data_IF_404884518992
#
_entry.id   IF_404884518992
#
_cell.length_a   1.000
_cell.length_b   1.000
_cell.length_c   1.000
_cell.angle_alpha   90.00
_cell.angle_beta   90.00
_cell.angle_gamma   90.00
#
_symmetry.space_group_name_H-M   'P 1'
#
loop_
_entity.id
_entity.type
_entity.pdbx_description
1 polymer ?
#
# COMPACT_ATOMS: atom_id res chain seq x y z
N UNK A 1 -9.75 13.35 -22.67
CA UNK A 1 -10.76 13.88 -21.45
C UNK A 1 -10.44 13.38 -20.26
N UNK A 2 -9.61 14.80 -19.63
CA UNK A 2 -9.33 13.44 -18.04
C UNK A 2 -10.54 14.27 -17.34
N UNK A 3 -10.62 12.94 -16.70
CA UNK A 3 -12.03 13.41 -15.79
C UNK A 3 -11.06 14.43 -14.74
N UNK A 4 -12.46 15.01 -14.52
CA UNK A 4 -12.36 16.46 -13.44
C UNK A 4 -12.61 15.83 -11.98
N UNK A 5 -11.57 16.11 -11.33
CA UNK A 5 -12.06 15.92 -10.04
C UNK A 5 -12.79 16.92 -9.28
N UNK A 6 -14.23 16.81 -9.58
CA UNK A 6 -14.75 17.44 -8.36
C UNK A 6 -14.92 17.44 -6.92
N UNK A 7 -13.51 17.89 -6.51
CA UNK A 7 -13.82 18.67 -4.94
C UNK A 7 -13.82 19.88 -4.24
N UNK A 8 -15.20 19.92 -3.97
CA UNK A 8 -14.82 21.42 -3.13
C UNK A 8 -13.95 21.74 -2.05
N UNK A 9 -13.04 22.12 -2.55
CA UNK A 9 -11.81 22.66 -1.22
C UNK A 9 -12.20 23.46 -0.82
N UNK A 10 -12.76 23.52 0.82
CA UNK A 10 -12.86 24.06 1.54
C UNK A 10 -12.53 23.97 3.40
N UNK A 11 -12.56 25.03 3.74
CA UNK A 11 -11.60 24.62 5.22
C UNK A 11 -10.21 24.14 4.96
N UNK A 12 -10.36 23.18 5.56
CA UNK A 12 -9.32 22.78 6.31
C UNK A 12 -7.99 22.12 5.75
N UNK A 13 -8.11 21.23 3.97
CA UNK A 13 -7.39 20.88 3.61
C UNK A 13 -6.88 21.92 2.24
N UNK A 14 -7.66 22.80 2.71
CA UNK A 14 -6.96 23.56 1.47
C UNK A 14 -6.04 24.71 2.32
N UNK A 15 -5.49 24.57 3.69
CA UNK A 15 -4.85 24.94 4.44
C UNK A 15 -3.64 24.31 4.40
N UNK A 16 -3.73 22.10 4.82
CA UNK A 16 -2.88 21.61 4.56
C UNK A 16 -2.00 21.78 3.20
N UNK A 17 -2.79 21.75 2.05
CA UNK A 17 -2.09 21.83 0.80
C UNK A 17 -1.23 23.15 0.35
N UNK A 18 -1.44 24.29 0.86
CA UNK A 18 -1.26 25.17 1.29
C UNK A 18 0.43 25.53 1.92
N UNK A 19 0.21 24.84 3.11
CA UNK A 19 1.31 24.61 4.13
C UNK A 19 2.43 23.74 3.29
N UNK A 20 1.93 22.47 2.67
CA UNK A 20 2.44 21.57 1.78
C UNK A 20 3.87 22.43 0.81
N UNK A 21 2.76 22.66 -0.13
CA UNK A 21 3.48 23.52 -1.47
C UNK A 21 4.21 24.84 -0.88
N UNK A 22 4.12 25.32 0.06
CA UNK A 22 4.89 26.45 0.67
C UNK A 22 6.21 25.43 1.69
N UNK A 23 5.94 24.57 1.92
CA UNK A 23 7.25 24.02 2.93
C UNK A 23 7.85 22.90 1.66
N UNK A 24 7.82 22.81 0.35
CA UNK A 24 8.38 22.09 -0.45
C UNK A 24 9.86 22.07 -0.47
N UNK A 25 10.66 23.01 -0.09
CA UNK A 25 11.94 22.56 -0.38
C UNK A 25 12.30 22.15 1.15
N UNK A 26 11.90 22.26 1.96
CA UNK A 26 11.62 22.03 4.06
C UNK A 26 11.40 20.41 4.16
N UNK A 27 10.38 20.30 3.21
CA UNK A 27 9.91 18.56 2.97
C UNK A 27 10.97 18.22 2.20
N UNK A 28 11.16 18.33 0.95
CA UNK A 28 12.13 17.46 -0.10
C UNK A 28 13.70 17.23 0.63
N UNK A 29 13.73 18.24 1.83
CA UNK A 29 15.35 17.82 2.66
C UNK A 29 14.97 17.45 3.33
N UNK A 30 13.75 17.17 4.29
CA UNK A 30 13.29 16.26 5.31
C UNK A 30 13.67 14.41 4.34
N UNK A 31 12.86 14.65 3.96
CA UNK A 31 12.47 13.10 2.93
C UNK A 31 14.48 12.56 2.77
N UNK A 32 14.99 13.55 1.74
CA UNK A 32 16.34 13.25 2.17
C UNK A 32 17.00 12.71 2.79
N UNK A 33 16.90 13.49 4.38
CA UNK A 33 17.93 12.88 5.64
C UNK A 33 17.41 11.75 5.99
N UNK A 34 16.02 11.86 6.11
CA UNK A 34 15.44 10.14 6.59
C UNK A 34 15.92 9.29 6.14
N UNK A 35 15.79 9.43 4.48
CA UNK A 35 16.54 7.97 3.39
C UNK A 35 17.90 8.24 3.40
N UNK A 36 18.79 8.74 4.10
CA UNK A 36 19.94 8.34 4.64
C UNK A 36 19.86 6.94 5.75
N UNK A 37 19.36 7.68 6.48
CA UNK A 37 19.06 7.29 7.87
C UNK A 37 18.20 5.94 7.62
N UNK A 38 17.08 5.43 6.59
CA UNK A 38 16.35 4.80 6.80
C UNK A 38 16.38 3.92 5.58
N UNK A 39 16.21 2.76 4.90
CA UNK A 39 16.33 2.18 3.82
C UNK A 39 14.81 1.93 3.13
N UNK A 40 14.53 2.54 1.88
CA UNK A 40 12.95 2.53 1.27
C UNK A 40 12.79 1.20 0.76
N UNK A 41 11.62 0.32 1.19
CA UNK A 41 11.58 -0.85 0.37
C UNK A 41 11.13 -0.80 -1.19
N UNK A 42 11.72 -1.63 -1.60
CA UNK A 42 12.01 -2.18 -3.28
C UNK A 42 11.01 -1.46 -3.88
N UNK A 43 9.80 -1.98 -3.72
CA UNK A 43 8.26 -1.08 -4.01
C UNK A 43 6.98 -0.81 -2.93
N UNK A 44 6.18 -0.05 -3.19
CA UNK A 44 5.04 0.04 -2.70
C UNK A 44 4.18 0.46 -3.56
N UNK A 45 2.61 0.36 -2.91
CA UNK A 45 1.66 1.27 -3.39
C UNK A 45 1.15 1.94 -1.86
N UNK A 46 0.32 2.92 -2.17
CA UNK A 46 -0.17 3.28 -1.11
C UNK A 46 -1.83 3.67 -1.38
N UNK A 47 -2.41 3.18 -0.88
CA UNK A 47 -3.67 3.93 -0.39
C UNK A 47 -4.14 4.78 -0.55
N UNK A 48 -4.15 6.37 -0.62
CA UNK A 48 -4.82 7.59 0.23
C UNK A 48 -6.66 8.03 0.06
N UNK A 49 -6.69 8.19 1.05
CA UNK A 49 -8.29 8.94 1.18
C UNK A 49 -8.34 10.52 1.56
N UNK A 50 -8.92 11.38 0.76
CA UNK A 50 -9.32 12.55 0.88
C UNK A 50 -10.49 12.90 1.56
N UNK A 51 -11.04 13.51 2.28
CA UNK A 51 -11.72 13.89 3.17
C UNK A 51 -12.53 15.67 3.02
N UNK A 52 -11.65 16.17 2.31
CA UNK A 52 -11.50 17.61 2.47
C UNK A 52 -11.08 18.21 3.64
N UNK A 53 -11.37 17.94 4.74
CA UNK A 53 -10.39 17.74 6.08
C UNK A 53 -8.88 17.03 6.81
N UNK A 54 -8.82 16.12 5.60
CA UNK A 54 -7.94 15.00 6.35
C UNK A 54 -7.47 14.38 4.96
N UNK A 55 -6.32 14.40 4.72
CA UNK A 55 -5.82 13.80 3.78
C UNK A 55 -4.88 12.43 4.24
N UNK A 56 -5.35 11.13 4.33
CA UNK A 56 -4.38 10.09 4.92
C UNK A 56 -4.22 8.88 4.30
N UNK A 57 -3.14 8.16 4.28
CA UNK A 57 -2.94 6.80 3.86
C UNK A 57 -4.22 5.92 5.10
N UNK A 58 -4.47 5.15 3.60
CA UNK A 58 -5.76 4.19 4.11
C UNK A 58 -5.25 2.46 4.35
N UNK A 59 -4.21 2.11 3.09
CA UNK A 59 -3.31 1.01 3.62
C UNK A 59 -2.27 1.30 2.57
N UNK A 60 -1.23 1.05 3.14
CA UNK A 60 0.01 0.44 2.76
C UNK A 60 0.46 -0.64 2.44
N UNK A 61 0.92 -1.28 0.95
CA UNK A 61 0.90 -2.61 -0.10
C UNK A 61 2.66 -2.51 -0.19
N UNK A 62 2.84 -3.40 0.38
CA UNK A 62 4.88 -3.97 -0.10
C UNK A 62 4.44 -4.60 -1.46
N UNK A 63 3.60 -5.22 -2.00
CA UNK A 63 3.22 -6.41 -3.07
C UNK A 63 2.05 -5.93 -3.85
N UNK A 64 2.76 -4.56 -4.50
CA UNK A 64 2.11 -3.80 -5.44
C UNK A 64 1.50 -4.40 -6.34
N UNK A 65 0.10 -4.87 -7.20
CA UNK A 65 -0.17 -5.49 -7.75
C UNK A 65 -0.73 -5.33 -9.26
N UNK A 66 -0.80 -3.80 -8.74
CA UNK A 66 -1.52 -3.03 -10.16
C UNK A 66 -0.66 -1.84 -10.93
N UNK A 67 0.82 -2.44 -11.29
CA UNK A 67 1.45 -1.58 -12.42
C UNK A 67 0.68 -1.05 -13.82
N UNK A 68 0.12 -2.12 -14.45
CA UNK A 68 -0.57 -1.64 -15.44
C UNK A 68 -1.58 -0.69 -15.59
N UNK A 69 -2.07 -0.24 -14.04
CA UNK A 69 -3.29 0.79 -14.13
C UNK A 69 -2.12 1.93 -14.13
N UNK A 70 -0.57 2.11 -14.36
CA UNK A 70 -0.06 3.13 -14.62
C UNK A 70 0.20 3.74 -15.97
N UNK A 71 -0.20 4.93 -16.08
CA UNK A 71 -0.33 5.16 -17.83
C UNK A 71 1.11 5.32 -18.10
N UNK A 72 1.01 4.84 -19.49
CA UNK A 72 2.02 4.72 -20.44
C UNK A 72 3.25 5.82 -20.46
N UNK A 73 2.97 7.24 -20.22
CA UNK A 73 3.78 8.10 -20.43
C UNK A 73 4.85 7.84 -18.57
N UNK A 74 4.69 7.09 -18.01
CA UNK A 74 5.35 7.47 -16.45
C UNK A 74 6.25 5.91 -16.72
N UNK A 75 6.42 4.97 -17.84
CA UNK A 75 7.24 4.04 -18.04
C UNK A 75 8.50 4.67 -18.10
N UNK A 76 9.37 5.67 -18.61
CA UNK A 76 10.58 6.42 -18.77
C UNK A 76 10.63 6.34 -16.88
N UNK A 77 9.97 7.11 -16.02
CA UNK A 77 10.14 6.93 -14.63
C UNK A 77 10.52 6.64 -13.80
N UNK A 78 9.73 5.21 -14.07
CA UNK A 78 9.54 4.13 -13.38
C UNK A 78 10.74 2.87 -13.53
N UNK A 79 11.17 3.34 -14.99
CA UNK A 79 12.85 2.58 -15.43
C UNK A 79 13.84 3.03 -14.36
N UNK A 80 13.92 4.86 -14.43
CA UNK A 80 14.64 5.31 -13.97
C UNK A 80 14.67 5.07 -12.13
N UNK A 81 13.94 4.97 -11.91
CA UNK A 81 13.61 4.37 -9.99
C UNK A 81 14.02 3.16 -10.06
N UNK A 82 13.63 2.01 -10.70
CA UNK A 82 14.20 0.69 -10.81
C UNK A 82 15.66 0.76 -10.79
N UNK A 83 16.52 1.59 -11.68
CA UNK A 83 17.72 1.67 -11.98
C UNK A 83 18.60 1.78 -10.41
N UNK A 84 18.21 3.00 -9.80
CA UNK A 84 18.19 3.60 -8.62
C UNK A 84 18.25 2.38 -7.43
N UNK A 85 16.86 1.61 -7.43
CA UNK A 85 16.22 0.90 -6.26
C UNK A 85 17.82 -0.54 -6.58
N UNK A 86 17.94 -1.09 -8.22
CA UNK A 86 19.15 -2.24 -8.31
C UNK A 86 20.27 -1.68 -8.18
N UNK A 87 20.78 -0.14 -8.25
CA UNK A 87 22.29 -0.17 -7.83
C UNK A 87 22.55 0.07 -6.43
N UNK A 88 21.41 0.29 -5.07
CA UNK A 88 21.14 0.23 -3.80
C UNK A 88 21.16 -1.09 -3.78
N UNK A 89 20.68 -2.01 -3.95
CA UNK A 89 20.24 -3.65 -3.48
C UNK A 89 21.52 -4.52 -3.98
N UNK A 90 21.80 -4.17 -5.33
CA UNK A 90 22.23 -5.36 -5.67
C UNK A 90 22.97 -4.81 -7.27
N UNK A 91 24.27 -4.02 -7.28
CA UNK A 91 24.44 -3.24 -8.77
C UNK A 91 25.22 -4.51 -9.50
N UNK A 92 25.65 -5.52 -8.96
CA UNK A 92 26.44 -6.33 -9.88
C UNK A 92 24.86 -7.63 -9.92
N UNK A 93 23.41 -7.28 -9.68
CA UNK A 93 22.62 -8.10 -10.54
C UNK A 93 22.59 -8.24 -11.78
N UNK A 94 22.67 -9.15 -12.76
CA UNK A 94 22.06 -9.68 -14.40
C UNK A 94 21.26 -10.52 -13.96
N UNK A 95 20.66 -11.06 -13.29
CA UNK A 95 19.38 -11.61 -13.47
C UNK A 95 18.74 -11.56 -11.98
N UNK A 96 17.20 -11.29 -12.05
CA UNK A 96 16.14 -11.28 -11.26
C UNK A 96 14.71 -12.37 -11.27
N UNK A 97 14.45 -13.05 -10.41
CA UNK A 97 13.64 -13.80 -9.73
C UNK A 97 12.70 -13.29 -10.09
N UNK A 98 11.52 -13.48 -10.30
CA UNK A 98 10.19 -12.10 -9.81
C UNK A 98 9.75 -13.56 -9.69
N UNK A 99 8.59 -13.32 -8.34
CA UNK A 99 7.96 -15.19 -7.86
C UNK A 99 6.39 -14.09 -7.48
N UNK A 100 5.29 -14.22 -8.43
CA UNK A 100 4.35 -13.90 -8.50
C UNK A 100 3.38 -14.30 -7.57
N UNK A 101 2.10 -14.17 -7.43
CA UNK A 101 0.91 -14.81 -6.91
C UNK A 101 0.27 -15.36 -8.36
N UNK A 102 -0.57 -16.96 -7.96
CA UNK A 102 -0.21 -17.61 -9.70
C UNK A 102 -2.06 -18.06 -9.28
N UNK A 103 -2.58 -18.28 -7.99
CA UNK A 103 -3.78 -18.74 -7.69
C UNK A 103 -4.58 -18.24 -6.32
N UNK A 104 -5.68 -17.96 -6.15
CA UNK A 104 -6.45 -17.44 -7.52
C UNK A 104 -6.29 -16.05 -7.48
N UNK A 105 -6.01 -15.65 -8.64
CA UNK A 105 -6.45 -14.56 -9.18
C UNK A 105 -6.76 -14.03 -10.88
N UNK A 106 -7.24 -12.98 -10.90
CA UNK A 106 -7.67 -12.27 -12.05
C UNK A 106 -6.27 -12.25 -13.27
N UNK A 107 -7.00 -12.52 -14.42
CA UNK A 107 -6.06 -12.16 -15.40
C UNK A 107 -5.08 -11.07 -15.15
N UNK A 108 -6.25 -9.68 -15.29
CA UNK A 108 -5.39 -8.19 -15.12
C UNK A 108 -3.87 -8.64 -14.29
N UNK A 109 -4.04 -9.57 -13.60
CA UNK A 109 -2.88 -9.41 -12.10
C UNK A 109 -1.64 -9.92 -13.29
N UNK A 110 -1.78 -10.72 -14.04
CA UNK A 110 -0.68 -10.77 -14.67
C UNK A 110 -0.17 -10.06 -15.97
N UNK A 111 -1.07 -8.51 -16.06
CA UNK A 111 -0.85 -7.99 -16.70
C UNK A 111 0.41 -6.88 -16.32
N UNK A 112 -0.28 -6.75 -14.91
CA UNK A 112 0.52 -5.79 -13.59
C UNK A 112 2.20 -6.59 -13.76
N UNK A 113 2.10 -7.79 -13.61
CA UNK A 113 3.31 -8.91 -13.65
C UNK A 113 4.20 -8.65 -14.84
N UNK A 114 3.65 -8.76 -16.28
CA UNK A 114 3.87 -8.60 -17.30
C UNK A 114 4.49 -6.57 -17.85
N UNK A 115 3.85 -5.63 -17.29
CA UNK A 115 4.36 -4.49 -16.90
C UNK A 115 5.28 -4.74 -16.11
N UNK A 116 5.77 -4.85 -14.83
CA UNK A 116 7.26 -5.28 -13.75
C UNK A 116 8.19 -5.30 -14.53
N UNK A 117 7.91 -7.02 -15.31
CA UNK A 117 8.53 -7.26 -16.48
C UNK A 117 9.54 -6.62 -17.47
N UNK A 118 8.63 -5.79 -18.02
CA UNK A 118 8.76 -4.51 -19.05
C UNK A 118 9.98 -3.27 -18.37
N UNK A 119 9.37 -2.91 -16.84
CA UNK A 119 10.11 -2.13 -16.24
C UNK A 119 11.84 -2.51 -15.99
N UNK A 120 11.91 -3.70 -15.66
CA UNK A 120 13.08 -4.36 -15.11
C UNK A 120 14.21 -4.78 -16.22
N UNK A 121 13.46 -5.33 -17.32
CA UNK A 121 14.27 -5.80 -18.34
C UNK A 121 14.99 -4.13 -19.07
N UNK A 122 14.21 -3.25 -18.81
CA UNK A 122 14.73 -1.81 -19.34
C UNK A 122 16.15 -1.38 -18.16
N UNK A 123 16.11 -2.05 -17.48
CA UNK A 123 17.01 -1.82 -16.08
C UNK A 123 18.81 -2.95 -16.79
N UNK A 124 18.06 -3.80 -17.42
CA UNK A 124 19.67 -4.19 -18.08
C UNK A 124 19.25 -5.94 -17.98
N UNK A 125 18.43 -5.86 -16.85
CA UNK A 125 18.13 -7.42 -15.98
C UNK A 125 17.76 -8.37 -17.10
N UNK A 126 18.31 -9.28 -16.76
CA UNK A 126 17.45 -10.82 -17.25
C UNK A 126 16.11 -11.17 -16.22
N UNK A 127 14.76 -11.00 -16.69
CA UNK A 127 13.81 -11.27 -15.93
C UNK A 127 13.38 -12.56 -15.83
N UNK A 128 12.66 -13.32 -15.32
CA UNK A 128 12.48 -14.87 -15.64
C UNK A 128 11.51 -15.18 -14.24
N UNK A 129 10.14 -15.98 -14.10
CA UNK A 129 9.22 -15.68 -13.12
C UNK A 129 9.18 -17.31 -12.20
N UNK A 130 9.17 -16.93 -11.36
CA UNK A 130 9.42 -18.43 -10.23
C UNK A 130 7.74 -18.60 -9.85
N UNK A 131 7.40 -20.12 -9.79
CA UNK A 131 6.37 -20.53 -9.21
C UNK A 131 6.30 -21.18 -7.67
N UNK A 132 5.82 -20.64 -6.61
CA UNK A 132 5.50 -21.40 -5.23
C UNK A 132 4.57 -22.20 -5.29
N UNK A 133 3.87 -22.76 -6.47
CA UNK A 133 2.66 -23.76 -6.56
C UNK A 133 3.64 -25.10 -7.08
N UNK A 134 3.34 -26.05 -6.30
CA UNK A 134 3.86 -27.04 -6.48
C UNK A 134 3.40 -28.10 -7.50
N UNK A 135 2.51 -27.13 -7.99
CA UNK A 135 1.67 -28.03 -9.42
C UNK A 135 2.15 -27.77 -10.51
N UNK A 136 3.06 -26.92 -10.50
CA UNK A 136 4.24 -26.19 -11.14
C UNK A 136 5.50 -27.32 -11.75
N UNK A 137 5.61 -28.58 -12.38
CA UNK A 137 6.39 -29.11 -12.57
C UNK A 137 7.24 -28.83 -13.67
N UNK A 138 6.79 -27.92 -14.64
CA UNK A 138 7.51 -27.38 -15.75
C UNK A 138 7.05 -26.23 -16.42
N UNK A 139 8.02 -25.39 -17.07
CA UNK A 139 7.79 -24.06 -17.84
C UNK A 139 6.23 -24.30 -18.42
N UNK A 140 5.50 -23.34 -17.62
CA UNK A 140 4.04 -23.21 -18.21
C UNK A 140 4.03 -22.12 -18.27
N UNK A 141 3.16 -21.75 -19.80
CA UNK A 141 2.91 -20.43 -20.05
C UNK A 141 1.37 -20.34 -19.75
N UNK A 142 0.98 -18.56 -19.51
CA UNK A 142 -0.06 -17.93 -18.93
C UNK A 142 -0.97 -16.75 -20.28
N UNK A 143 -1.74 -16.96 -19.97
CA UNK A 143 -2.48 -16.17 -21.02
C UNK A 143 -2.72 -14.69 -20.57
N UNK A 144 -2.41 -13.84 -21.36
CA UNK A 144 -2.51 -12.33 -21.07
C UNK A 144 -3.72 -12.22 -21.50
N UNK A 145 -4.84 -11.16 -21.17
CA UNK A 145 -5.86 -10.70 -22.32
C UNK A 145 -5.64 -9.79 -23.09
N UNK A 146 -4.18 -9.29 -23.56
CA UNK A 146 -4.18 -8.73 -24.49
C UNK A 146 -3.30 -9.94 -25.71
N UNK A 147 -3.43 -11.33 -25.34
CA UNK A 147 -2.63 -11.90 -26.28
C UNK A 147 -1.37 -12.62 -25.71
N UNK A 148 -0.72 -12.01 -25.55
CA UNK A 148 1.01 -12.25 -25.29
C UNK A 148 0.81 -13.32 -23.86
N UNK A 149 1.85 -13.92 -24.09
CA UNK A 149 2.18 -14.65 -22.57
C UNK A 149 3.49 -14.67 -21.78
N UNK A 150 3.13 -14.98 -20.13
CA UNK A 150 3.90 -15.10 -19.49
C UNK A 150 4.58 -16.62 -19.53
N UNK A 151 5.35 -17.19 -19.08
CA UNK A 151 6.11 -18.25 -18.49
C UNK A 151 6.76 -17.95 -17.28
N UNK A 152 5.82 -19.08 -16.02
CA UNK A 152 6.29 -19.44 -14.79
C UNK A 152 6.82 -20.68 -14.70
N UNK A 153 7.70 -21.14 -14.24
CA UNK A 153 8.84 -21.95 -13.80
C UNK A 153 8.95 -22.69 -12.59
N UNK A 154 8.93 -23.87 -12.47
CA UNK A 154 9.49 -24.56 -11.10
C UNK A 154 10.76 -23.44 -10.55
N UNK A 155 10.17 -23.66 -9.14
CA UNK A 155 11.64 -22.90 -8.70
C UNK A 155 12.62 -24.61 -8.41
N UNK A 156 13.70 -24.30 -8.21
CA UNK A 156 14.95 -25.01 -8.15
C UNK A 156 16.38 -23.99 -7.05
N UNK A 157 16.00 -25.08 -6.11
CA UNK A 157 17.28 -24.62 -5.08
C UNK A 157 18.59 -25.45 -5.93
N UNK A 158 19.64 -24.59 -5.34
CA UNK A 158 21.07 -25.22 -5.91
C UNK A 158 21.32 -26.06 -5.24
N UNK A 159 21.98 -27.25 -5.63
CA UNK A 159 22.74 -28.09 -4.85
C UNK A 159 23.10 -28.17 -3.41
N UNK A 160 23.93 -26.84 -3.10
CA UNK A 160 24.32 -26.96 -1.49
C UNK A 160 23.17 -26.35 -0.68
N UNK A 161 21.88 -25.98 -1.42
CA UNK A 161 20.22 -26.02 -0.67
C UNK A 161 20.69 -23.98 -0.46
N UNK A 162 21.74 -23.21 -0.48
CA UNK A 162 21.83 -21.95 -0.33
C UNK A 162 21.09 -20.42 -1.41
N UNK A 163 20.74 -20.99 -2.50
CA UNK A 163 20.48 -20.46 -3.12
C UNK A 163 19.19 -20.60 -3.82
N UNK A 164 18.33 -19.99 -4.45
CA UNK A 164 17.06 -20.43 -5.14
C UNK A 164 16.82 -19.80 -6.43
N UNK A 165 16.12 -20.39 -7.50
CA UNK A 165 16.93 -19.95 -8.76
C UNK A 165 15.72 -21.10 -9.66
N UNK A 166 15.94 -20.56 -11.10
CA UNK A 166 15.28 -21.95 -12.00
C UNK A 166 16.44 -22.90 -12.89
N UNK A 167 15.92 -23.59 -13.44
CA UNK A 167 16.74 -24.32 -14.46
C UNK A 167 17.35 -23.66 -15.47
N UNK A 168 19.14 -23.71 -15.00
CA UNK A 168 19.47 -22.98 -16.01
C UNK A 168 19.90 -21.22 -15.59
N UNK A 169 19.17 -21.07 -14.39
CA UNK A 169 19.39 -19.39 -14.00
C UNK A 169 19.23 -19.46 -12.23
N UNK A 170 20.23 -18.57 -12.15
CA UNK A 170 21.12 -17.92 -11.07
C UNK A 170 20.79 -16.39 -11.12
N UNK A 171 19.90 -16.11 -10.00
CA UNK A 171 19.45 -14.94 -9.79
C UNK A 171 20.75 -14.34 -8.82
N UNK A 172 20.79 -13.01 -8.67
CA UNK A 172 21.27 -12.53 -7.61
C UNK A 172 20.07 -11.89 -6.83
N UNK A 173 18.36 -11.21 -7.05
CA UNK A 173 17.66 -10.79 -6.24
C UNK A 173 16.89 -11.18 -6.83
N UNK A 174 15.54 -11.71 -5.35
CA UNK A 174 14.53 -12.27 -5.71
C UNK A 174 13.82 -11.32 -5.14
N UNK A 175 12.43 -10.90 -5.99
CA UNK A 175 11.31 -9.72 -5.85
C UNK A 175 10.31 -10.86 -6.02
N UNK A 176 9.18 -10.76 -4.47
CA UNK A 176 8.51 -11.19 -4.01
C UNK A 176 7.45 -10.34 -4.46
N UNK A 177 6.27 -10.46 -5.71
CA UNK A 177 5.14 -10.13 -5.91
C UNK A 177 4.17 -10.71 -5.44
N UNK A 178 4.23 -11.68 -4.17
CA UNK A 178 3.57 -12.44 -3.59
C UNK A 178 3.44 -12.09 -2.04
N UNK A 179 2.61 -11.74 -1.49
CA UNK A 179 2.14 -11.50 -0.37
C UNK A 179 2.64 -12.37 1.11
N UNK A 180 2.79 -13.68 0.67
CA UNK A 180 3.28 -14.70 1.71
C UNK A 180 1.88 -14.81 2.67
N UNK A 181 0.82 -14.44 2.73
CA UNK A 181 -0.35 -14.30 3.36
C UNK A 181 -1.05 -16.08 3.79
N UNK A 182 -0.26 -17.06 2.96
CA UNK A 182 -0.90 -18.18 3.20
C UNK A 182 0.58 -19.31 4.33
N UNK A 183 1.65 -17.78 4.51
CA UNK A 183 3.07 -18.59 5.28
C UNK A 183 4.57 -18.52 4.31
N UNK A 184 5.00 -18.37 5.08
CA UNK A 184 6.43 -17.99 4.21
C UNK A 184 7.08 -19.97 3.87
N UNK A 185 7.24 -20.08 2.67
CA UNK A 185 7.51 -21.10 2.19
C UNK A 185 8.73 -22.00 2.80
N UNK A 186 9.14 -22.91 2.85
CA UNK A 186 10.71 -23.76 3.36
C UNK A 186 11.72 -22.84 2.20
N UNK A 187 11.19 -23.20 0.75
CA UNK A 187 11.91 -23.27 -0.17
C UNK A 187 12.72 -21.46 -0.22
N UNK A 188 11.85 -20.47 0.37
CA UNK A 188 12.10 -19.47 0.64
C UNK A 188 13.63 -18.92 1.80
N UNK A 189 13.15 -19.46 3.02
CA UNK A 189 14.06 -19.64 4.09
C UNK A 189 15.73 -20.04 3.73
N UNK A 190 16.17 -19.29 4.79
CA UNK A 190 17.90 -19.83 4.69
C UNK A 190 18.50 -20.05 3.46
N UNK A 191 18.18 -18.51 2.54
CA UNK A 191 19.06 -17.90 1.08
C UNK A 191 19.91 -17.27 1.57
N UNK A 192 20.98 -17.43 0.91
CA UNK A 192 22.14 -16.58 1.03
C UNK A 192 22.47 -16.29 0.34
N UNK A 193 23.36 -14.94 0.15
CA UNK A 193 23.93 -13.81 -0.93
C UNK A 193 23.09 -14.01 -2.20
N UNK A 194 21.64 -13.94 -1.51
CA UNK A 194 20.58 -13.75 -2.90
C UNK A 194 19.63 -12.48 -1.59
N UNK A 195 19.36 -11.09 -2.43
CA UNK A 195 18.36 -10.42 -1.97
C UNK A 195 17.56 -10.33 -1.82
N UNK A 196 16.46 -11.02 -0.91
CA UNK A 196 14.95 -11.39 -0.88
C UNK A 196 14.15 -10.02 -1.19
N UNK A 197 13.81 -9.21 -1.72
CA UNK A 197 12.66 -8.43 -1.79
C UNK A 197 11.01 -8.04 -1.75
N UNK A 198 10.47 -7.37 -0.84
CA UNK A 198 11.18 -7.13 0.32
C UNK A 198 10.87 -8.75 0.94
N UNK A 199 11.97 -8.10 2.40
CA UNK A 199 12.55 -9.42 3.30
C UNK A 199 11.52 -10.57 3.78
N UNK A 200 11.40 -11.58 4.47
CA UNK A 200 10.10 -12.42 4.49
C UNK A 200 9.41 -11.83 5.68
N UNK A 201 10.21 -11.25 6.87
CA UNK A 201 9.44 -10.43 7.64
C UNK A 201 8.43 -9.53 7.51
N UNK A 202 8.54 -8.91 6.46
CA UNK A 202 7.73 -8.03 5.36
C UNK A 202 6.31 -8.56 5.28
N UNK A 203 6.31 -9.90 4.93
CA UNK A 203 5.39 -10.34 4.08
C UNK A 203 4.06 -10.72 5.10
N UNK A 204 2.99 -11.04 4.80
CA UNK A 204 1.72 -11.07 5.84
C UNK A 204 1.64 -12.26 6.88
N UNK A 205 2.61 -12.73 6.49
CA UNK A 205 2.49 -14.66 7.45
C UNK A 205 2.89 -13.58 8.87
N UNK A 206 3.74 -12.70 8.93
CA UNK A 206 4.39 -12.19 10.08
C UNK A 206 4.14 -10.64 10.41
N UNK A 207 4.22 -10.17 9.46
CA UNK A 207 3.78 -8.56 9.18
C UNK A 207 2.67 -8.38 10.31
N UNK A 208 2.46 -7.26 10.92
CA UNK A 208 1.63 -6.85 11.32
C UNK A 208 0.79 -5.82 11.12
N UNK A 209 -0.39 -5.31 11.15
CA UNK A 209 -0.41 -3.19 10.77
C UNK A 209 -0.69 -2.49 11.51
N UNK A 210 -0.36 -2.86 12.80
CA UNK A 210 -0.35 -2.64 14.46
C UNK A 210 1.13 -1.62 14.09
N UNK A 211 1.85 -2.65 13.44
CA UNK A 211 3.44 -1.67 13.84
C UNK A 211 3.60 -0.60 12.60
N UNK A 212 2.91 -0.71 11.20
CA UNK A 212 2.88 -0.08 10.75
C UNK A 212 2.11 1.69 11.16
N UNK A 213 1.07 1.44 11.53
CA UNK A 213 0.71 2.56 12.48
C UNK A 213 1.18 3.22 13.38
N UNK A 214 2.21 2.46 14.31
CA UNK A 214 2.76 2.68 15.13
C UNK A 214 3.81 3.54 14.45
N UNK A 215 4.92 3.36 13.53
CA UNK A 215 5.37 3.74 13.25
C UNK A 215 5.09 4.79 12.01
N UNK A 216 3.85 4.65 11.87
CA UNK A 216 3.51 6.28 10.77
C UNK A 216 3.05 7.62 11.77
N UNK A 217 2.50 6.74 13.13
CA UNK A 217 2.50 7.76 14.23
C UNK A 217 3.41 8.83 14.72
N UNK A 218 4.41 8.15 14.08
CA UNK A 218 5.96 9.01 14.59
C UNK A 218 6.46 9.79 13.35
N UNK A 219 6.34 9.34 12.38
CA UNK A 219 6.99 9.85 11.48
C UNK A 219 5.66 11.12 10.85
N UNK A 220 4.10 11.00 10.99
CA UNK A 220 3.04 11.78 11.18
C UNK A 220 3.28 12.94 11.94
N UNK A 221 4.39 12.85 12.96
CA UNK A 221 4.19 13.51 14.41
C UNK A 221 5.26 14.90 14.08
N UNK A 222 6.13 13.91 13.37
CA UNK A 222 7.94 14.64 12.82
C UNK A 222 7.13 15.98 11.66
N UNK A 223 6.76 15.13 10.67
CA UNK A 223 6.09 16.18 9.75
C UNK A 223 5.12 17.18 10.34
N UNK A 224 4.36 16.58 11.25
CA UNK A 224 3.49 17.80 11.49
C UNK A 224 3.90 19.30 12.32
N UNK A 225 5.33 18.54 13.16
CA UNK A 225 6.06 19.62 14.02
C UNK A 225 6.69 20.40 12.57
N UNK A 226 7.33 19.73 11.08
CA UNK A 226 8.39 20.11 10.26
C UNK A 226 7.42 21.58 9.73
N UNK A 227 6.48 21.23 9.71
CA UNK A 227 5.43 22.21 8.70
C UNK A 227 4.05 22.46 9.03
N UNK A 228 4.13 23.07 10.67
CA UNK A 228 3.41 23.81 11.59
C UNK A 228 1.38 23.08 11.09
N UNK A 229 1.66 21.83 10.73
CA UNK A 229 -0.04 21.24 10.81
C UNK A 229 -0.15 20.16 12.22
N UNK A 230 -1.53 20.18 12.03
CA UNK A 230 -1.77 19.22 13.31
C UNK A 230 -1.52 17.91 12.32
N UNK A 231 -1.13 16.93 13.10
CA UNK A 231 -0.18 15.83 12.55
C UNK A 231 -1.79 14.78 12.29
N UNK A 232 -2.93 15.26 13.01
CA UNK A 232 -4.21 14.17 12.42
C UNK A 232 -4.42 14.56 11.52
N UNK A 233 -4.07 15.50 10.83
CA UNK A 233 -4.94 16.17 9.37
C UNK A 233 -3.98 15.01 8.58
N UNK A 234 -2.92 13.82 8.62
CA UNK A 234 -2.40 13.07 7.68
C UNK A 234 -2.59 11.94 7.98
N UNK A 235 -2.78 11.91 9.69
CA UNK A 235 -3.06 10.49 10.44
C UNK A 235 -4.44 10.03 11.32
N UNK A 236 -4.76 9.23 10.31
CA UNK A 236 -6.13 8.15 11.26
C UNK A 236 -5.47 7.62 12.86
N UNK A 237 -6.49 8.16 13.77
CA UNK A 237 -6.40 7.76 15.10
C UNK A 237 -6.64 6.05 14.84
N UNK A 238 -5.69 5.43 15.57
CA UNK A 238 -5.87 3.42 15.41
C UNK A 238 -5.76 2.79 16.86
N UNK A 239 -6.09 1.76 17.12
CA UNK A 239 -5.68 1.09 18.28
C UNK A 239 -5.79 -0.23 17.58
N UNK A 240 -4.65 -1.26 18.76
CA UNK A 240 -5.24 -3.16 18.41
C UNK A 240 -5.81 -3.03 19.49
N UNK A 241 -6.77 -4.27 19.16
CA UNK A 241 -7.45 -5.50 19.83
C UNK A 241 -6.87 -6.87 19.56
N UNK A 242 -6.79 -7.59 20.51
CA UNK A 242 -6.41 -9.11 20.32
C UNK A 242 -7.34 -9.93 21.18
N UNK A 243 -7.32 -10.94 20.55
CA UNK A 243 -7.54 -11.78 21.45
C UNK A 243 -9.15 -12.22 21.68
N UNK A 244 -9.50 -11.74 19.77
CA UNK A 244 -11.19 -11.41 19.52
C UNK A 244 -11.65 -12.65 18.83
N UNK A 245 -12.60 -13.68 19.03
CA UNK A 245 -13.61 -14.22 18.30
C UNK A 245 -15.05 -13.85 18.57
N UNK A 246 -15.13 -12.88 16.85
CA UNK A 246 -16.55 -12.51 16.68
C UNK A 246 -17.47 -13.99 17.00
N UNK A 247 -17.60 -15.43 16.68
CA UNK A 247 -18.06 -16.27 16.50
C UNK A 247 -18.35 -16.68 17.86
N UNK A 248 -17.66 -16.54 18.63
CA UNK A 248 -17.68 -16.76 20.08
C UNK A 248 -18.41 -16.00 20.96
N UNK A 249 -17.94 -14.64 20.43
CA UNK A 249 -18.25 -13.71 21.60
C UNK A 249 -17.06 -12.91 22.40
N UNK A 250 -16.18 -13.84 22.34
CA UNK A 250 -14.72 -13.68 23.37
C UNK A 250 -14.03 -12.41 22.91
N UNK A 251 -13.26 -11.57 23.84
CA UNK A 251 -13.26 -10.00 23.73
C UNK A 251 -14.02 -9.17 22.71
N UNK A 252 -15.37 -9.15 22.68
CA UNK A 252 -16.13 -8.53 22.08
C UNK A 252 -16.21 -7.41 23.07
N UNK A 253 -16.58 -7.16 24.60
CA UNK A 253 -16.37 -5.83 25.48
C UNK A 253 -14.85 -5.40 25.06
N UNK A 254 -13.62 -6.27 24.99
CA UNK A 254 -12.84 -5.00 24.82
C UNK A 254 -12.49 -4.59 23.55
N UNK A 255 -12.96 -5.11 22.43
CA UNK A 255 -13.54 -4.43 20.91
C UNK A 255 -14.46 -3.23 21.49
N UNK A 256 -15.66 -3.39 22.20
CA UNK A 256 -16.64 -2.30 21.98
C UNK A 256 -16.00 -1.41 22.45
N UNK A 257 -14.86 -0.91 23.81
CA UNK A 257 -14.51 -0.16 24.72
C UNK A 257 -13.17 0.48 23.50
N UNK A 258 -12.70 -0.54 22.47
CA UNK A 258 -11.35 -0.03 21.78
C UNK A 258 -12.66 1.44 20.50
N UNK A 259 -13.41 1.07 20.21
CA UNK A 259 -14.12 1.51 18.77
C UNK A 259 -14.69 3.01 20.04
N UNK A 260 -15.03 2.65 21.15
CA UNK A 260 -15.15 3.97 22.06
C UNK A 260 -14.50 4.83 22.17
N UNK A 261 -13.44 4.16 22.23
CA UNK A 261 -12.02 5.23 22.99
C UNK A 261 -11.92 5.94 21.46
N UNK A 262 -11.58 5.35 20.66
CA UNK A 262 -11.03 5.85 18.91
C UNK A 262 -12.45 6.87 18.52
N UNK A 263 -13.44 6.29 18.60
CA UNK A 263 -14.65 7.15 18.45
C UNK A 263 -14.31 8.53 19.09
N UNK A 264 -14.35 8.71 20.39
CA UNK A 264 -14.47 9.85 21.22
C UNK A 264 -13.12 10.87 20.74
N UNK A 265 -12.02 9.80 20.54
CA UNK A 265 -10.83 10.67 19.83
C UNK A 265 -11.62 12.03 18.70
N UNK A 266 -11.96 10.85 17.61
CA UNK A 266 -12.39 11.69 16.46
C UNK A 266 -13.14 12.54 16.94
N UNK A 267 -14.66 12.43 17.47
CA UNK A 267 -15.57 13.32 17.70
C UNK A 267 -14.78 14.49 18.33
N UNK A 268 -13.83 14.66 19.26
CA UNK A 268 -13.67 15.66 19.55
C UNK A 268 -12.50 16.43 18.30
N UNK A 269 -11.37 15.85 17.34
CA UNK A 269 -11.23 16.14 16.27
C UNK A 269 -12.39 17.33 15.15
N UNK A 270 -13.31 16.75 15.09
CA UNK A 270 -14.35 16.79 14.31
C UNK A 270 -15.04 17.98 15.10
N UNK A 271 -15.44 18.27 16.72
CA UNK A 271 -15.59 19.62 17.38
C UNK A 271 -14.57 20.68 16.85
N UNK A 272 -13.26 19.98 16.93
CA UNK A 272 -12.62 21.03 17.18
C UNK A 272 -12.15 21.66 15.52
N UNK A 273 -12.15 21.26 14.44
CA UNK A 273 -12.65 21.82 12.91
C UNK A 273 -14.01 21.67 12.62
N UNK A 274 -14.92 21.72 13.12
CA UNK A 274 -16.84 22.21 13.00
C UNK A 274 -16.87 21.04 12.12
N UNK A 275 -16.32 19.87 11.88
CA UNK A 275 -16.90 19.15 11.33
C UNK A 275 -18.58 18.14 11.19
N UNK A 276 -19.50 18.32 10.26
CA UNK A 276 -20.70 17.59 10.61
C UNK A 276 -20.98 16.55 10.84
N UNK A 277 -20.12 15.64 10.24
CA UNK A 277 -19.96 14.67 9.67
C UNK A 277 -19.88 13.72 10.87
N UNK A 278 -20.77 11.96 10.68
CA UNK A 278 -20.94 11.11 11.51
C UNK A 278 -19.49 10.53 11.94
N UNK A 279 -18.82 10.86 12.97
CA UNK A 279 -17.74 9.62 12.85
C UNK A 279 -17.79 8.06 12.78
N UNK A 280 -16.56 7.52 12.07
CA UNK A 280 -17.02 5.76 12.22
C UNK A 280 -15.53 5.64 12.11
N UNK A 281 -15.50 3.90 12.55
CA UNK A 281 -14.28 3.67 12.75
C UNK A 281 -14.49 2.02 11.44
N UNK A 282 -13.15 2.10 11.02
CA UNK A 282 -13.10 0.47 10.07
C UNK A 282 -12.43 -0.82 11.25
N UNK A 283 -12.84 -1.44 11.18
CA UNK A 283 -12.40 -2.92 12.00
C UNK A 283 -12.41 -3.47 10.90
N UNK A 284 -10.52 -3.70 10.90
CA UNK A 284 -10.02 -4.61 9.71
C UNK A 284 -9.05 -5.79 10.66
N UNK A 285 -8.81 -7.05 10.32
CA UNK A 285 -7.68 -7.67 10.43
C UNK A 285 -6.08 -7.40 10.53
N UNK A 286 -5.61 -7.62 12.22
CA UNK A 286 -4.09 -6.64 11.88
C UNK A 286 -3.07 -7.47 11.01
N UNK A 287 -3.47 -8.65 10.55
CA UNK A 287 -3.11 -9.26 9.51
C UNK A 287 -3.12 -9.52 7.88
N UNK A 288 -2.75 -9.51 7.43
CA UNK A 288 -3.35 -9.69 5.74
C UNK A 288 -5.03 -9.54 5.57
N UNK A 289 -5.46 -9.06 4.32
CA UNK A 289 -6.43 -8.98 3.87
C UNK A 289 -6.61 -8.35 2.84
N UNK A 290 -6.16 -8.09 1.84
CA UNK A 290 -6.72 -7.92 0.54
C UNK A 290 -8.18 -7.26 0.06
N UNK A 291 -8.53 -6.03 0.92
CA UNK A 291 -9.36 -5.47 1.03
C UNK A 291 -11.03 -6.51 1.63
N UNK A 292 -10.09 -7.74 2.11
CA UNK A 292 -11.37 -8.54 2.70
C UNK A 292 -11.67 -8.61 4.30
N UNK A 293 -12.54 -8.93 5.00
CA UNK A 293 -12.65 -8.62 6.16
C UNK A 293 -12.64 -7.10 6.80
N UNK A 294 -13.48 -6.09 6.07
CA UNK A 294 -13.37 -4.96 6.61
C UNK A 294 -14.77 -4.22 6.94
N UNK A 295 -14.96 -4.36 8.40
CA UNK A 295 -16.24 -3.61 8.43
C UNK A 295 -16.25 -2.20 8.82
N UNK A 296 -17.46 -1.35 8.39
CA UNK A 296 -17.75 -0.13 9.53
C UNK A 296 -18.50 -0.06 10.72
N UNK A 297 -18.14 0.69 11.31
CA UNK A 297 -18.72 0.51 12.39
C UNK A 297 -18.66 1.93 13.46
N UNK A 298 -20.38 2.90 13.81
CA UNK A 298 -19.96 4.03 13.76
C UNK A 298 -20.46 3.83 15.27
N UNK A 299 -21.03 3.00 15.94
CA UNK A 299 -22.00 3.06 17.31
C UNK A 299 -20.92 1.28 17.85
N UNK A 300 -20.22 1.52 18.76
CA UNK A 300 -19.65 0.38 19.58
C UNK A 300 -20.89 -0.83 20.03
N UNK A 301 -22.01 -0.41 20.11
CA UNK A 301 -23.48 -1.27 19.85
C UNK A 301 -23.88 -1.67 18.91
N UNK A 302 -23.33 -1.61 17.62
CA UNK A 302 -23.50 -1.99 16.24
C UNK A 302 -22.61 -3.54 16.40
N UNK A 303 -21.49 -3.78 17.21
CA UNK A 303 -20.60 -5.17 17.36
C UNK A 303 -21.68 -6.26 17.96
N UNK A 304 -22.84 -5.86 18.66
CA UNK A 304 -23.90 -7.01 19.17
C UNK A 304 -24.14 -7.39 17.71
N UNK A 305 -24.72 -6.45 17.24
CA UNK A 305 -25.82 -6.81 15.99
C UNK A 305 -24.96 -7.30 14.67
N UNK A 306 -23.68 -7.22 14.50
CA UNK A 306 -23.08 -8.31 13.19
C UNK A 306 -24.09 -8.70 12.99
N UNK A 307 -24.55 -9.20 11.57
CA UNK A 307 -24.94 -10.34 10.56
C UNK A 307 -23.74 -11.84 10.72
N UNK A 308 -24.68 -12.79 10.35
CA UNK A 308 -23.75 -13.84 10.37
C UNK A 308 -22.05 -13.74 9.45
N UNK A 309 -22.77 -13.19 8.03
CA UNK A 309 -22.01 -12.76 7.36
C UNK A 309 -21.11 -11.74 7.53
N UNK A 310 -21.42 -10.87 7.94
CA UNK A 310 -20.32 -10.00 8.37
C UNK A 310 -18.92 -10.35 10.08
N UNK A 311 -19.73 -11.43 10.41
CA UNK A 311 -18.91 -12.35 11.42
C UNK A 311 -18.00 -13.15 10.95
N UNK A 312 -18.70 -13.76 9.97
CA UNK A 312 -17.71 -14.58 8.89
C UNK A 312 -16.62 -14.55 8.33
N UNK A 313 -16.82 -13.11 7.65
CA UNK A 313 -15.97 -12.33 6.78
C UNK A 313 -14.51 -11.66 7.63
N UNK A 314 -15.06 -11.85 9.00
CA UNK A 314 -14.10 -11.22 9.72
C UNK A 314 -13.72 -12.25 10.53
N UNK A 315 -13.91 -13.17 10.58
CA UNK A 315 -13.09 -14.78 11.57
C UNK A 315 -12.03 -15.49 10.43
N UNK A 316 -12.45 -15.62 8.73
CA UNK A 316 -10.99 -16.21 8.01
C UNK A 316 -10.73 -14.98 7.01
N UNK A 317 -9.40 -14.35 7.13
CA UNK A 317 -8.76 -14.07 6.44
C UNK A 317 -8.48 -14.62 5.02
N UNK A 318 -7.79 -14.27 3.73
CA UNK A 318 -7.12 -14.35 2.63
C UNK A 318 -6.23 -15.94 3.26
N UNK A 319 -6.36 -16.84 2.24
CA UNK A 319 -6.06 -18.42 2.59
C UNK A 319 -5.81 -19.38 3.94
N UNK A 320 -7.13 -18.47 4.56
CA UNK A 320 -8.13 -19.90 5.27
C UNK A 320 -7.69 -19.71 7.00
N UNK A 321 -6.19 -18.61 7.06
CA UNK A 321 -6.15 -18.32 8.45
C UNK A 321 -7.23 -17.53 9.17
N UNK A 322 -7.18 -17.81 10.62
CA UNK A 322 -7.94 -17.50 11.90
C UNK A 322 -7.74 -15.76 12.09
N UNK A 323 -8.56 -15.15 12.75
CA UNK A 323 -8.43 -13.93 12.64
C UNK A 323 -8.45 -13.91 14.85
N UNK A 324 -6.98 -13.24 15.11
CA UNK A 324 -6.79 -13.57 16.29
C UNK A 324 -6.95 -11.74 16.98
N UNK A 325 -6.79 -11.11 15.77
CA UNK A 325 -5.83 -9.83 16.55
C UNK A 325 -6.71 -8.49 15.16
N UNK A 326 -7.48 -7.72 15.74
CA UNK A 326 -8.08 -6.62 15.26
C UNK A 326 -7.14 -5.28 15.09
N UNK A 327 -7.40 -4.36 14.23
CA UNK A 327 -7.04 -3.20 14.15
C UNK A 327 -8.42 -2.23 14.30
N UNK A 328 -8.40 -1.54 15.19
CA UNK A 328 -9.75 -0.73 14.69
C UNK A 328 -9.25 0.79 14.22
N UNK A 329 -9.25 1.56 12.98
CA UNK A 329 -8.78 3.08 12.65
C UNK A 329 -9.97 3.34 12.32
N UNK A 330 -9.33 4.87 12.47
CA UNK A 330 -10.74 6.23 12.68
C UNK A 330 -11.07 5.78 10.87
N UNK A 331 -12.71 5.72 10.71
CA UNK A 331 -12.56 6.00 9.33
C UNK A 331 -12.55 7.42 8.35
N UNK A 332 -11.90 7.34 7.33
CA UNK A 332 -11.65 8.65 6.13
C UNK A 332 -12.93 8.35 5.13
N UNK A 333 -13.56 9.48 4.62
CA UNK A 333 -14.64 8.71 3.61
C UNK A 333 -13.39 9.81 2.68
N UNK A 334 -14.00 9.27 1.70
CA UNK A 334 -13.39 9.64 0.24
C UNK A 334 -14.93 10.68 -0.50
N UNK A 335 -13.80 12.37 -0.62
CA UNK A 335 -14.96 13.16 -1.30
C UNK A 335 -14.24 13.60 -2.89
N UNK A 336 -13.20 12.70 -2.95
CA UNK A 336 -13.00 12.95 -5.02
C UNK A 336 -14.12 11.69 -5.70
N UNK A 337 -14.01 12.49 -6.83
CA UNK A 337 -15.52 11.97 -7.57
C UNK A 337 -14.91 12.06 -8.72
N UNK A 338 -15.15 11.06 -9.69
CA UNK A 338 -14.93 10.99 -11.32
C UNK A 338 -16.07 10.48 -12.05
N UNK A 339 -16.75 11.64 -12.61
CA UNK A 339 -17.83 11.25 -13.42
C UNK A 339 -18.96 10.59 -12.29
N UNK A 340 -19.20 11.25 -11.26
CA UNK A 340 -20.87 11.48 -10.03
C UNK A 340 -20.34 10.07 -9.46
N UNK A 341 -18.85 9.35 -9.68
CA UNK A 341 -18.29 7.69 -8.84
C UNK A 341 -17.42 8.49 -7.78
N UNK A 342 -17.33 7.83 -6.77
CA UNK A 342 -16.53 7.77 -5.27
C UNK A 342 -15.20 7.37 -6.31
N UNK A 343 -13.83 7.92 -5.78
CA UNK A 343 -12.96 7.88 -6.05
C UNK A 343 -11.81 7.85 -4.82
N UNK A 344 -10.58 6.90 -5.00
CA UNK A 344 -10.10 7.07 -3.93
C UNK A 344 -8.22 6.75 -4.62
N UNK A 345 -7.42 7.70 -4.77
CA UNK A 345 -6.12 7.91 -4.95
C UNK A 345 -5.36 7.05 -4.80
N UNK A 346 -4.69 6.09 -5.34
CA UNK A 346 -3.25 5.08 -5.06
C UNK A 346 -1.95 5.18 -5.91
N UNK A 347 -1.25 5.23 -5.11
CA UNK A 347 0.03 5.90 -5.59
C UNK A 347 1.24 4.99 -5.39
N UNK A 348 1.88 5.10 -6.57
CA UNK A 348 2.63 3.76 -6.80
C UNK A 348 4.68 4.43 -6.44
N UNK A 349 5.05 4.08 -5.77
CA UNK A 349 6.52 3.85 -5.86
C UNK A 349 7.66 2.76 -5.90
N UNK A 350 8.37 2.87 -6.41
CA UNK A 350 9.49 2.52 -6.70
C UNK A 350 10.60 3.14 -5.88
N UNK A 351 11.61 2.14 -4.91
CA UNK A 351 12.68 2.89 -3.71
C UNK A 351 11.72 4.48 -3.50
N UNK A 352 12.32 4.74 -3.21
CA UNK A 352 12.09 6.46 -2.59
C UNK A 352 11.26 7.41 -3.28
N UNK A 353 11.11 7.04 -4.94
CA UNK A 353 10.16 8.15 -5.66
C UNK A 353 9.05 7.69 -6.32
N UNK A 354 8.15 8.68 -6.29
CA UNK A 354 6.75 8.05 -6.55
C UNK A 354 7.09 8.21 -7.86
N UNK A 355 6.06 7.00 -8.89
CA UNK A 355 6.26 7.01 -10.12
C UNK A 355 4.80 6.76 -11.09
N UNK A 356 3.83 7.31 -9.94
CA UNK A 356 2.95 6.94 -10.18
C UNK A 356 1.63 6.74 -9.89
N UNK A 357 0.48 6.77 -9.97
CA UNK A 357 -1.00 6.66 -9.80
C UNK A 357 -1.97 6.34 -10.44
N UNK A 358 -2.96 5.61 -10.10
CA UNK A 358 -4.13 5.99 -10.75
C UNK A 358 -5.45 6.16 -9.36
N UNK A 359 -6.59 6.35 -9.95
CA UNK A 359 -7.68 6.41 -8.71
C UNK A 359 -8.69 5.06 -9.59
N UNK A 360 -8.59 4.89 -8.18
CA UNK A 360 -9.72 3.66 -7.85
C UNK A 360 -11.25 4.29 -7.95
N UNK A 361 -11.83 3.95 -9.05
CA UNK A 361 -13.32 4.26 -8.79
C UNK A 361 -14.43 3.34 -8.63
N UNK A 362 -15.59 3.53 -8.22
CA UNK A 362 -16.83 2.78 -7.64
C UNK A 362 -18.40 3.62 -7.92
N UNK A 363 -18.84 2.96 -8.60
CA UNK A 363 -20.34 4.02 -9.31
C UNK A 363 -21.14 3.27 -8.13
N UNK A 364 -21.05 2.76 -7.14
CA UNK A 364 -22.21 1.83 -6.72
C UNK A 364 -21.92 2.18 -5.01
N UNK A 365 -20.40 2.21 -4.48
CA UNK A 365 -20.18 2.33 -3.39
C UNK A 365 -20.27 3.65 -2.56
N UNK A 366 -20.13 3.83 -1.34
CA UNK A 366 -20.74 5.35 -0.71
C UNK A 366 -19.30 5.81 -0.26
N UNK A 367 -18.94 6.98 -0.40
CA UNK A 367 -17.55 7.28 0.31
C UNK A 367 -16.66 7.09 1.57
N UNK A 368 -18.02 5.97 2.58
CA UNK A 368 -17.63 5.58 3.77
C UNK A 368 -17.43 4.11 3.99
N UNK A 369 -17.30 3.47 2.14
CA UNK A 369 -17.04 2.26 2.48
C UNK A 369 -15.93 2.02 1.26
N UNK A 370 -15.64 0.46 1.43
CA UNK A 370 -13.83 -0.04 0.58
C UNK A 370 -14.19 0.55 -0.50
N UNK A 371 -13.41 1.11 -1.38
CA UNK A 371 -13.91 0.89 -3.27
C UNK A 371 -12.99 0.32 -3.70
N UNK A 372 -12.38 -0.66 -3.33
CA UNK A 372 -11.37 -2.11 -3.46
C UNK A 372 -12.36 -3.20 -3.41
N UNK A 373 -13.25 -3.27 -4.19
CA UNK A 373 -14.49 -4.60 -4.43
C UNK A 373 -14.46 -4.62 -5.83
N UNK A 374 -15.58 -5.96 -6.55
CA UNK A 374 -15.87 -5.88 -7.31
C UNK A 374 -16.48 -4.95 -8.02
N UNK A 375 -16.20 -4.74 -9.07
CA UNK A 375 -16.72 -3.31 -10.09
C UNK A 375 -15.87 -2.50 -10.02
N UNK A 376 -14.95 -2.23 -9.47
CA UNK A 376 -13.84 -0.96 -9.18
C UNK A 376 -13.75 -1.19 -11.06
N UNK A 377 -13.12 0.37 -11.05
CA UNK A 377 -12.70 1.05 -12.05
C UNK A 377 -11.47 1.39 -11.93
N UNK A 378 -10.18 1.66 -12.90
CA UNK A 378 -9.44 2.28 -12.64
C UNK A 378 -8.74 3.12 -13.90
N UNK A 379 -8.42 4.48 -13.21
CA UNK A 379 -8.29 5.57 -13.91
C UNK A 379 -7.11 5.96 -13.49
N UNK A 380 -6.12 6.20 -15.03
CA UNK A 380 -4.32 6.66 -14.67
C UNK A 380 -4.93 7.92 -14.20
N UNK A 381 -3.50 8.42 -13.13
CA UNK A 381 -3.65 9.39 -12.66
C UNK A 381 -2.02 9.99 -13.62
N UNK A 382 -2.49 10.07 -14.32
CA UNK A 382 -1.29 10.59 -15.62
C UNK A 382 -0.81 12.25 -15.25
N UNK A 383 0.39 12.27 -15.57
CA UNK A 383 0.88 13.48 -15.36
C UNK A 383 0.22 14.23 -16.91
N UNK A 384 -0.21 15.22 -16.42
CA UNK A 384 -0.78 15.68 -17.54
C UNK A 384 0.16 16.57 -18.70
N UNK A 385 0.57 16.32 -19.42
CA UNK A 385 1.94 16.50 -20.33
C UNK A 385 3.08 17.67 -20.09
N UNK A 386 2.42 18.73 -19.07
CA UNK A 386 2.85 20.37 -19.20
C UNK A 386 2.55 20.22 -17.33
N UNK A 387 2.85 19.44 -16.57
CA UNK A 387 2.23 19.36 -15.03
C UNK A 387 2.74 18.44 -14.04
N UNK A 388 4.48 17.87 -14.14
CA UNK A 388 4.94 16.56 -13.26
C UNK A 388 5.78 17.86 -11.87
N UNK A 389 5.70 18.77 -12.08
CA UNK A 389 6.45 19.47 -10.78
C UNK A 389 4.86 20.25 -10.10
N UNK A 390 5.05 20.88 -9.04
CA UNK A 390 4.30 21.06 -8.08
C UNK A 390 4.43 22.60 -8.96
N UNK A 391 3.72 23.73 -8.70
CA UNK A 391 3.81 25.04 -9.30
C UNK A 391 3.28 26.00 -7.80
N UNK A 392 4.34 26.46 -7.24
CA UNK A 392 4.65 27.07 -6.04
C UNK A 392 3.34 28.43 -6.60
N UNK A 393 3.22 28.92 -8.00
CA UNK A 393 2.04 30.33 -7.97
C UNK A 393 0.97 29.85 -8.56
N UNK A 394 0.49 28.48 -8.91
CA UNK A 394 -0.67 28.51 -9.30
C UNK A 394 -1.66 28.15 -7.62
N UNK A 395 -3.34 28.72 -7.97
CA UNK A 395 -4.24 28.59 -6.65
C UNK A 395 -4.13 27.55 -5.53
N UNK A 396 -3.81 27.47 -4.59
CA UNK A 396 -4.14 26.07 -4.62
C UNK A 396 -5.54 25.47 -4.57
N UNK A 397 -5.21 24.32 -4.85
CA UNK A 397 -6.44 23.18 -4.84
C UNK A 397 -6.80 23.41 -6.49
N UNK A 398 -6.46 24.52 -7.14
CA UNK A 398 -6.65 24.28 -8.75
C UNK A 398 -5.48 23.64 -9.73
N UNK A 399 -4.90 23.23 -9.16
CA UNK A 399 -3.69 22.86 -10.04
C UNK A 399 -3.66 21.47 -9.89
N UNK A 400 -3.96 20.33 -11.04
CA UNK A 400 -3.58 19.06 -10.71
C UNK A 400 -2.50 18.67 -10.38
N UNK A 401 -1.12 19.41 -10.91
CA UNK A 401 -0.09 19.24 -10.52
C UNK A 401 0.35 19.29 -8.73
N UNK A 402 -0.33 20.18 -8.22
CA UNK A 402 -0.14 20.29 -7.18
C UNK A 402 -0.60 19.52 -5.74
N UNK A 403 -1.76 18.76 -6.60
CA UNK A 403 -2.71 17.73 -5.89
C UNK A 403 -2.09 16.48 -6.26
N UNK A 404 -1.45 16.34 -6.98
CA UNK A 404 -0.11 14.89 -7.13
C UNK A 404 0.78 15.16 -6.32
N UNK A 405 1.71 16.41 -6.06
CA UNK A 405 2.94 16.30 -5.55
C UNK A 405 2.12 16.33 -3.74
N UNK A 406 1.08 16.76 -3.14
CA UNK A 406 0.72 16.59 -2.19
C UNK A 406 0.20 14.80 -1.59
N UNK A 407 0.06 14.50 -2.74
CA UNK A 407 -0.60 12.84 -2.78
C UNK A 407 0.94 12.15 -2.34
N UNK A 408 1.86 12.72 -3.49
CA UNK A 408 2.95 11.61 -3.27
C UNK A 408 4.11 12.63 -2.35
N UNK A 409 3.73 13.60 -1.24
CA UNK A 409 4.18 13.65 -0.10
C UNK A 409 3.64 12.71 1.46
N UNK A 410 2.36 12.50 1.21
CA UNK A 410 1.64 11.99 2.21
C UNK A 410 1.97 9.92 2.00
N UNK A 411 1.94 10.07 0.55
CA UNK A 411 2.63 8.44 0.34
C UNK A 411 3.70 8.09 0.84
N UNK A 412 4.81 9.07 1.21
CA UNK A 412 6.28 9.14 1.01
C UNK A 412 6.25 9.16 2.46
N UNK A 413 5.20 9.87 3.52
CA UNK A 413 5.41 9.55 4.94
C UNK A 413 5.17 7.86 4.93
N UNK A 414 3.87 7.75 4.48
CA UNK A 414 3.42 6.02 4.69
C UNK A 414 4.85 5.17 4.09
N UNK A 415 5.61 5.15 3.15
CA UNK A 415 6.73 4.66 2.62
C UNK A 415 7.54 5.04 3.72
N UNK A 416 7.74 5.52 4.46
CA UNK A 416 9.02 5.94 4.89
C UNK A 416 8.36 5.19 6.74
N UNK A 417 7.30 5.01 7.00
CA UNK A 417 6.81 4.45 8.14
C UNK A 417 6.77 3.06 8.03
N UNK A 418 6.85 2.68 6.77
CA UNK A 418 7.33 1.00 6.02
C UNK A 418 8.95 0.74 6.54
N UNK A 419 9.85 1.54 5.96
CA UNK A 419 11.08 1.25 6.48
C UNK A 419 11.23 1.59 7.81
N UNK A 420 10.75 2.02 8.70
CA UNK A 420 10.63 1.58 10.00
C UNK A 420 10.19 0.74 10.84
N UNK A 421 9.28 0.25 10.04
CA UNK A 421 8.23 -1.02 9.99
C UNK A 421 9.62 -2.28 10.20
N UNK A 422 9.84 -2.27 8.57
CA UNK A 422 10.77 -3.31 8.39
C UNK A 422 12.00 -3.02 9.41
N UNK A 423 12.99 -2.02 9.35
CA UNK A 423 13.70 -2.35 10.40
C UNK A 423 13.33 -2.45 11.63
N UNK A 424 12.57 -2.09 12.48
CA UNK A 424 12.15 -2.58 13.69
C UNK A 424 11.66 -4.04 14.23
N UNK A 425 11.09 -4.83 12.96
CA UNK A 425 10.57 -6.57 12.65
C UNK A 425 12.06 -7.04 12.15
N UNK A 426 13.01 -6.83 11.90
CA UNK A 426 14.29 -7.57 11.11
C UNK A 426 14.12 -8.46 12.10
N UNK A 427 14.26 -9.99 12.15
CA UNK A 427 14.73 -10.71 12.84
C UNK A 427 16.40 -10.84 13.40
N UNK A 428 17.09 -10.06 12.23
CA UNK A 428 18.52 -10.32 12.43
C UNK A 428 18.87 -8.63 12.34
N UNK A 429 18.74 -8.09 13.36
CA UNK A 429 19.13 -6.73 13.59
C UNK A 429 20.62 -5.68 13.70
N UNK A 430 21.39 -7.19 13.73
CA UNK A 430 23.01 -6.87 13.71
C UNK A 430 23.51 -7.67 12.90
N UNK A 431 22.89 -7.90 12.09
CA UNK A 431 23.63 -7.75 10.28
C UNK A 431 23.33 -7.46 9.31
N UNK A 432 23.57 -5.91 9.42
CA UNK A 432 24.36 -4.72 8.30
C UNK A 432 25.73 -4.57 8.35
#
# INVERSE_FOLDING_TARGET
MVPHLVTALTGPLLDLEEKIIAATPAIERWFRLEWQEHTPPFYASVDLRNAGYKLAPVDANLFPGGFHYLANEMLPLSVQAAMAAIDKYCPDARNLLLIPEIKPRHPTYFQGVARLMQIFRQTGLNVRFGSLDPSVTQPTPLALPDGNMLVVEPLVRSPNGRRLGLKDFDPCTILLNNDLSAGIPDILTNLHEQSLLPPLHAGWAIRRKSNHFNAYDEVAKKFGKLIGVDPWMVNPFHAKCGAVDLTTGEGQESLAASVDAVLAKIRKKYKEYGIKEKPFVIIKPDAGTYGKGVITIRDAAELKELSEEQRKRMTVIKDGKAVTDLNIQEGVPTFESIKEAFAEPVVYMIDRYVVGGFYRVHGEKGPDQNLNAPGSQFVPLAFAQQHAVPDVKAKPGTAAPNRFYVYGVVARLALLAASLEMERTDPDPEVY
#
